data_IF_596293462343
#
_entry.id   IF_596293462343
#
_cell.length_a   1.000
_cell.length_b   1.000
_cell.length_c   1.000
_cell.angle_alpha   90.00
_cell.angle_beta   90.00
_cell.angle_gamma   90.00
#
_symmetry.space_group_name_H-M   'P 1'
#
loop_
_entity.id
_entity.type
_entity.pdbx_description
1 polymer ?
#
# COMPACT_ATOMS: atom_id res chain seq x y z
N UNK A 1 -2.94 15.64 -18.78
CA UNK A 1 -3.45 14.58 -18.85
C UNK A 1 -1.99 13.52 -18.43
N UNK A 2 -1.85 12.67 -17.24
CA UNK A 2 -0.51 11.94 -17.41
C UNK A 2 -0.88 10.78 -18.14
N UNK A 3 0.51 10.34 -19.12
CA UNK A 3 0.58 9.31 -19.65
C UNK A 3 1.93 8.29 -19.26
N UNK A 4 0.93 7.04 -18.66
CA UNK A 4 1.38 5.68 -18.70
C UNK A 4 1.91 4.65 -19.29
N UNK A 5 3.17 4.13 -19.03
CA UNK A 5 3.21 3.11 -19.52
C UNK A 5 2.67 1.59 -19.50
N UNK A 6 2.40 1.05 -20.72
CA UNK A 6 1.68 -0.39 -20.30
C UNK A 6 2.66 -1.33 -19.45
N UNK A 7 1.98 -2.07 -18.52
CA UNK A 7 2.10 -3.51 -17.97
C UNK A 7 2.93 -4.32 -19.14
N UNK A 8 3.56 -5.28 -18.62
CA UNK A 8 3.40 -6.44 -18.95
C UNK A 8 3.06 -7.32 -18.23
N UNK A 9 1.92 -8.12 -18.30
CA UNK A 9 1.66 -9.46 -18.03
C UNK A 9 1.33 -10.54 -18.74
N UNK A 10 1.36 -11.75 -18.61
CA UNK A 10 1.31 -12.59 -19.00
C UNK A 10 2.34 -12.84 -20.34
N UNK A 11 2.82 -11.80 -20.51
CA UNK A 11 4.01 -11.29 -21.83
C UNK A 11 3.12 -10.53 -22.77
N UNK A 12 2.00 -9.93 -22.60
CA UNK A 12 0.74 -8.97 -23.22
C UNK A 12 0.73 -7.67 -22.46
N UNK A 13 1.25 -6.68 -23.73
CA UNK A 13 1.11 -5.15 -22.92
C UNK A 13 -0.41 -4.92 -22.53
N UNK A 14 -0.19 -4.29 -21.40
CA UNK A 14 -1.91 -4.04 -21.02
C UNK A 14 -1.78 -2.94 -20.58
N UNK A 15 -2.77 -1.83 -20.82
CA UNK A 15 -2.66 -0.60 -20.07
C UNK A 15 -2.89 -0.67 -18.67
N UNK A 16 -2.70 0.46 -17.82
CA UNK A 16 -2.55 0.47 -16.21
C UNK A 16 -3.90 1.03 -16.10
N UNK A 17 -4.59 0.92 -15.21
CA UNK A 17 -6.09 1.16 -14.67
C UNK A 17 -5.78 2.62 -14.07
N UNK A 18 -6.27 3.76 -14.74
CA UNK A 18 -7.03 4.73 -13.97
C UNK A 18 -7.49 4.93 -13.61
N UNK A 19 -7.71 5.78 -12.23
CA UNK A 19 -8.78 5.97 -11.67
C UNK A 19 -9.08 7.37 -11.17
N UNK A 20 -9.79 8.30 -11.59
CA UNK A 20 -9.95 9.53 -11.62
C UNK A 20 -11.29 10.43 -10.74
N UNK A 21 -11.97 9.38 -10.82
CA UNK A 21 -13.15 9.02 -9.84
C UNK A 21 -13.83 8.15 -8.99
N UNK A 22 -14.33 8.78 -8.01
CA UNK A 22 -14.60 8.11 -6.44
C UNK A 22 -14.65 6.58 -7.00
N UNK A 23 -14.12 5.39 -6.53
CA UNK A 23 -14.13 3.86 -7.34
C UNK A 23 -13.91 3.37 -6.36
N UNK A 24 -15.02 2.30 -6.63
CA UNK A 24 -14.64 1.12 -5.75
C UNK A 24 -14.28 -0.71 -6.54
N UNK A 25 -12.76 -1.08 -5.67
CA UNK A 25 -12.54 -2.26 -6.47
C UNK A 25 -12.81 -3.50 -5.54
N UNK A 26 -13.85 -4.26 -6.21
CA UNK A 26 -14.46 -5.40 -5.52
C UNK A 26 -13.70 -6.37 -5.85
N UNK A 27 -13.71 -6.35 -7.05
CA UNK A 27 -13.06 -7.79 -7.48
C UNK A 27 -11.32 -7.79 -7.54
N UNK A 28 -10.97 -9.20 -8.27
CA UNK A 28 -9.38 -9.03 -8.41
C UNK A 28 -8.84 -8.52 -9.69
N UNK A 29 -7.70 -7.59 -9.54
CA UNK A 29 -7.18 -6.67 -10.70
C UNK A 29 -5.76 -6.80 -10.19
N UNK A 30 -5.18 -7.44 -11.46
CA UNK A 30 -3.16 -8.00 -11.91
C UNK A 30 -2.96 -6.15 -12.77
N UNK A 31 -1.73 -5.95 -12.61
CA UNK A 31 -1.55 -5.05 -13.27
C UNK A 31 -1.22 -3.95 -11.95
N UNK A 32 -1.20 -2.90 -12.86
CA UNK A 32 -0.68 -1.12 -12.07
C UNK A 32 -1.91 -0.28 -12.16
N UNK A 33 -2.34 0.15 -10.58
CA UNK A 33 -3.11 0.83 -10.47
C UNK A 33 -2.92 2.80 -10.10
N UNK A 34 -3.76 3.68 -11.03
CA UNK A 34 -2.69 4.90 -10.63
C UNK A 34 -4.41 5.39 -9.93
N UNK A 35 -4.35 5.81 -9.05
CA UNK A 35 -5.22 6.93 -8.03
C UNK A 35 -4.90 8.43 -8.36
N UNK A 36 -5.65 9.21 -8.96
CA UNK A 36 -5.48 10.42 -9.22
C UNK A 36 -7.01 11.08 -8.88
N UNK A 37 -7.83 10.76 -7.78
CA UNK A 37 -8.77 10.72 -7.02
C UNK A 37 -9.11 10.75 -6.14
N UNK A 38 -9.94 11.89 -5.31
CA UNK A 38 -10.00 12.36 -3.59
C UNK A 38 -10.36 10.86 -2.95
N UNK A 39 -11.07 9.68 -3.93
CA UNK A 39 -11.65 8.86 -3.15
C UNK A 39 -11.42 7.51 -4.01
N UNK A 40 -10.38 6.38 -3.12
CA UNK A 40 -10.79 5.23 -3.94
C UNK A 40 -10.60 3.57 -2.78
N UNK A 41 -11.18 3.14 -2.66
CA UNK A 41 -11.42 1.83 -2.17
C UNK A 41 -11.30 0.73 -2.51
N UNK A 42 -10.17 0.28 -2.26
CA UNK A 42 -9.62 -1.25 -2.43
C UNK A 42 -10.89 -2.13 -1.65
N UNK A 43 -11.76 -2.99 -1.83
CA UNK A 43 -12.55 -4.17 -1.08
C UNK A 43 -12.10 -5.71 -1.84
N UNK A 44 -11.44 -5.82 -3.02
CA UNK A 44 -10.96 -6.70 -3.59
C UNK A 44 -10.13 -7.04 -3.23
N UNK A 45 -9.08 -7.56 -4.59
CA UNK A 45 -7.53 -7.93 -4.58
C UNK A 45 -7.12 -6.96 -5.43
N UNK A 46 -5.81 -6.63 -5.20
CA UNK A 46 -4.72 -5.97 -6.12
C UNK A 46 -3.73 -6.48 -6.07
N UNK A 47 -3.26 -7.00 -6.94
CA UNK A 47 -1.82 -8.08 -7.72
C UNK A 47 -1.17 -7.16 -8.65
N UNK A 48 0.09 -5.90 -7.97
CA UNK A 48 0.42 -5.46 -8.97
C UNK A 48 1.08 -3.92 -8.06
N UNK A 49 1.47 -2.94 -8.83
CA UNK A 49 1.46 -1.71 -8.43
C UNK A 49 0.84 -1.35 -8.00
N UNK A 50 0.08 -0.18 -6.82
CA UNK A 50 -0.49 0.30 -6.27
C UNK A 50 0.01 1.85 -5.82
N UNK A 51 -0.09 3.06 -7.31
CA UNK A 51 0.31 4.45 -7.39
C UNK A 51 -0.69 5.00 -6.84
N UNK A 52 -0.59 6.00 -5.63
CA UNK A 52 -1.40 7.03 -4.85
C UNK A 52 -1.08 8.38 -5.03
N UNK A 53 -1.48 8.67 -5.85
CA UNK A 53 -1.00 10.32 -6.83
C UNK A 53 -1.74 11.48 -5.46
N UNK A 54 -0.68 12.38 -5.45
CA UNK A 54 -0.99 13.72 -4.74
C UNK A 54 -2.12 14.14 -4.44
N UNK A 55 -2.77 14.31 -3.20
CA UNK A 55 -3.98 14.79 -2.72
C UNK A 55 -5.02 13.85 -2.97
N UNK A 56 -4.72 12.27 -3.08
CA UNK A 56 -5.30 11.21 -2.84
C UNK A 56 -6.08 10.77 -1.82
N UNK A 57 -6.66 9.86 -1.74
CA UNK A 57 -7.01 9.31 -0.70
C UNK A 57 -7.25 7.63 -0.61
N UNK A 58 -6.66 6.85 -0.49
CA UNK A 58 -7.21 5.73 -0.56
C UNK A 58 -7.60 4.89 0.53
N UNK A 59 -8.84 3.54 0.71
CA UNK A 59 -8.98 2.63 1.77
C UNK A 59 -8.72 1.32 1.24
N UNK A 60 -7.80 0.90 2.22
CA UNK A 60 -7.73 -0.79 1.63
C UNK A 60 -8.22 -1.48 2.17
N UNK A 61 -9.24 -2.14 2.19
CA UNK A 61 -10.09 -2.94 2.87
C UNK A 61 -10.11 -4.48 2.38
N UNK A 62 -9.21 -4.68 1.39
CA UNK A 62 -9.66 -5.69 1.20
C UNK A 62 -7.36 -6.43 0.76
N UNK A 63 -7.28 -6.83 -0.16
CA UNK A 63 -5.68 -7.87 -0.17
C UNK A 63 -5.19 -7.08 -1.51
N UNK A 64 -4.05 -5.90 -0.67
CA UNK A 64 -3.26 -5.20 -1.68
C UNK A 64 -1.94 -6.13 -1.82
N UNK A 65 -1.00 -6.86 -2.85
CA UNK A 65 -0.15 -7.92 -3.15
C UNK A 65 0.82 -7.35 -4.15
N UNK A 66 2.06 -6.56 -3.71
CA UNK A 66 3.31 -5.96 -4.58
C UNK A 66 3.62 -4.93 -3.88
N UNK A 67 3.58 -4.07 -5.15
CA UNK A 67 3.84 -1.87 -4.49
C UNK A 67 2.84 -1.31 -4.02
N UNK A 68 2.90 -0.61 -3.20
CA UNK A 68 2.22 0.69 -2.80
C UNK A 68 3.39 1.71 -2.60
N UNK A 69 3.13 3.15 -3.90
CA UNK A 69 3.54 3.97 -4.04
C UNK A 69 3.06 5.30 -3.43
N UNK A 70 2.94 5.80 -2.34
CA UNK A 70 2.30 7.09 -1.79
C UNK A 70 2.97 7.97 -2.18
N UNK A 71 2.43 8.69 -3.10
CA UNK A 71 3.26 10.22 -3.47
C UNK A 71 3.27 11.56 -2.19
N UNK A 72 3.91 12.63 -2.61
CA UNK A 72 4.06 13.68 -1.21
C UNK A 72 1.69 13.84 -1.19
N UNK A 73 1.73 14.44 0.01
CA UNK A 73 0.34 14.74 0.29
C UNK A 73 -0.95 13.90 0.42
N UNK A 74 -0.51 12.69 -0.04
CA UNK A 74 -1.85 11.24 -0.25
C UNK A 74 -2.04 10.73 0.98
N UNK A 75 -2.65 9.93 1.32
CA UNK A 75 -2.97 9.60 2.48
C UNK A 75 -3.80 8.23 2.25
N UNK A 76 -2.88 7.18 2.83
CA UNK A 76 -3.81 5.93 2.68
C UNK A 76 -3.83 5.09 4.33
N UNK A 77 -5.03 4.48 3.92
CA UNK A 77 -5.74 3.96 5.42
C UNK A 77 -5.69 2.28 5.19
N UNK A 78 -5.39 1.57 6.15
CA UNK A 78 -5.05 0.11 5.75
C UNK A 78 -6.00 -0.72 6.56
N UNK A 79 -7.39 -0.88 6.59
CA UNK A 79 -7.84 -1.91 7.15
C UNK A 79 -7.86 -3.05 6.88
N UNK A 80 -7.34 -4.11 5.73
CA UNK A 80 -7.60 -5.27 5.32
C UNK A 80 -5.74 -5.29 5.11
N UNK A 81 -5.22 -5.80 4.44
CA UNK A 81 -3.88 -6.55 3.87
C UNK A 81 -3.48 -5.96 2.84
N UNK A 82 -1.89 -5.35 3.09
CA UNK A 82 -0.74 -5.05 2.05
C UNK A 82 0.47 -5.69 2.69
N UNK A 83 0.44 -6.57 1.75
CA UNK A 83 2.03 -7.25 1.58
C UNK A 83 2.71 -7.02 0.36
N UNK A 84 3.82 -6.62 0.29
CA UNK A 84 5.40 -6.37 -0.20
C UNK A 84 6.15 -5.24 -0.22
N UNK A 85 6.27 -4.27 -1.20
CA UNK A 85 6.93 -2.95 -1.34
C UNK A 85 6.07 -1.95 -0.91
N UNK A 86 6.28 -1.17 0.27
CA UNK A 86 5.43 0.18 0.94
C UNK A 86 6.82 1.33 0.58
N UNK A 87 6.04 2.30 -0.25
CA UNK A 87 6.86 3.76 -0.45
C UNK A 87 6.43 4.93 0.10
N UNK A 88 6.45 5.92 1.01
CA UNK A 88 6.03 6.60 1.69
C UNK A 88 6.30 8.06 1.92
N UNK A 89 6.12 8.41 0.46
CA UNK A 89 6.80 9.95 0.51
C UNK A 89 6.92 11.17 1.56
N UNK A 90 7.68 12.44 1.49
CA UNK A 90 7.27 13.24 2.35
C UNK A 90 5.99 13.93 2.72
N UNK A 91 5.58 14.23 3.43
CA UNK A 91 4.29 14.86 3.49
C UNK A 91 2.95 14.09 3.09
N UNK A 92 3.46 12.62 3.38
CA UNK A 92 2.23 11.57 3.14
C UNK A 92 2.04 10.89 4.55
N UNK A 93 0.96 9.91 4.53
CA UNK A 93 0.54 9.26 5.45
C UNK A 93 0.33 7.75 5.14
N UNK A 94 0.68 7.10 5.20
CA UNK A 94 -0.45 5.60 6.05
C UNK A 94 -0.28 5.65 7.02
N UNK A 95 -1.55 5.25 7.35
CA UNK A 95 -2.63 4.30 8.37
C UNK A 95 -2.57 3.05 8.16
N UNK A 96 -2.21 2.36 9.31
CA UNK A 96 -2.62 0.35 9.20
C UNK A 96 -3.57 1.28 10.43
N UNK A 97 -5.04 1.05 10.04
CA UNK A 97 -6.02 0.74 11.18
C UNK A 97 -6.43 -0.07 12.12
N UNK A 98 -7.03 -0.55 13.36
CA UNK A 98 -6.78 -1.35 14.07
C UNK A 98 -6.70 -3.09 13.40
N UNK A 99 -7.82 -3.00 12.59
CA UNK A 99 -7.91 -4.37 11.69
C UNK A 99 -6.72 -4.70 10.56
N UNK A 100 -5.79 -3.62 10.42
CA UNK A 100 -5.11 -3.75 9.21
C UNK A 100 -3.96 -4.30 9.68
N UNK A 101 -3.47 -4.95 8.54
CA UNK A 101 -2.11 -5.64 8.46
C UNK A 101 -1.31 -4.77 7.32
N UNK A 102 0.15 -4.46 7.75
CA UNK A 102 0.95 -4.27 6.64
C UNK A 102 2.27 -5.45 7.06
N UNK A 103 3.13 -5.57 5.92
CA UNK A 103 3.91 -6.93 5.97
C UNK A 103 4.71 -6.53 4.49
N UNK A 104 6.12 -6.91 5.05
CA UNK A 104 7.36 -6.57 4.13
C UNK A 104 7.98 -5.56 3.91
N UNK A 105 8.63 -4.76 2.85
CA UNK A 105 9.35 -3.44 3.15
C UNK A 105 8.89 -2.32 3.14
N UNK A 106 8.93 -1.59 4.00
CA UNK A 106 8.65 -0.20 3.89
C UNK A 106 9.91 0.70 3.84
N UNK A 107 9.82 1.73 2.68
CA UNK A 107 10.29 3.35 2.48
C UNK A 107 9.82 3.90 2.95
N UNK A 108 10.15 4.95 4.26
CA UNK A 108 9.36 5.60 5.02
C UNK A 108 10.02 7.55 5.23
N UNK A 109 9.68 8.24 4.19
CA UNK A 109 10.24 9.07 4.03
C UNK A 109 8.88 10.26 4.86
N UNK A 110 7.64 9.81 4.78
CA UNK A 110 6.47 10.64 5.40
C UNK A 110 6.44 9.60 6.85
N UNK A 111 5.23 9.90 7.48
CA UNK A 111 4.69 9.64 8.18
C UNK A 111 3.76 7.93 7.87
N UNK A 112 4.30 6.65 8.70
CA UNK A 112 3.77 5.56 8.78
C UNK A 112 3.00 5.66 10.50
N UNK A 113 1.95 5.72 10.57
CA UNK A 113 0.93 5.44 11.58
C UNK A 113 0.51 3.79 11.76
N UNK A 114 0.81 2.97 13.16
CA UNK A 114 0.34 2.11 13.39
C UNK A 114 -0.48 1.84 14.80
N UNK A 115 -1.54 1.44 13.99
CA UNK A 115 -3.19 1.20 15.02
C UNK A 115 -3.37 -0.75 15.17
N UNK A 116 -3.00 -0.96 14.12
CA UNK A 116 -3.04 -2.34 13.26
C UNK A 116 -1.60 -3.15 13.43
N UNK A 117 -1.67 -3.94 12.72
CA UNK A 117 -0.06 -4.77 12.79
C UNK A 117 0.80 -4.48 11.70
N UNK A 118 1.87 -4.51 11.98
CA UNK A 118 3.04 -3.93 10.99
C UNK A 118 4.12 -4.86 11.36
N UNK A 119 4.74 -5.59 10.16
CA UNK A 119 5.75 -6.50 10.10
C UNK A 119 6.45 -6.42 9.11
N UNK A 120 8.19 -6.12 9.26
CA UNK A 120 8.61 -5.74 7.88
C UNK A 120 10.17 -5.13 8.21
N UNK A 121 10.86 -4.66 7.08
CA UNK A 121 11.87 -4.34 7.18
C UNK A 121 11.43 -2.57 7.26
N UNK A 122 12.06 -1.51 7.83
CA UNK A 122 12.13 -0.06 7.12
C UNK A 122 13.74 0.35 6.59
N UNK A 123 13.36 1.49 6.53
CA UNK A 123 14.25 2.30 5.72
C UNK A 123 13.52 4.27 5.32
N UNK A 124 14.34 4.70 5.66
CA UNK A 124 14.30 6.08 5.64
C UNK A 124 14.28 7.19 6.20
N UNK A 125 13.85 8.77 6.01
CA UNK A 125 14.27 9.43 7.11
C UNK A 125 13.02 10.26 7.64
N UNK A 126 11.85 9.66 7.46
CA UNK A 126 10.26 9.36 8.11
C UNK A 126 10.48 9.27 9.10
N UNK A 127 8.92 9.00 9.98
CA UNK A 127 8.26 8.05 11.28
C UNK A 127 7.91 7.11 11.00
N UNK A 128 7.95 6.21 11.46
CA UNK A 128 6.96 5.14 12.49
C UNK A 128 6.16 5.58 13.93
N UNK A 129 4.77 5.69 13.56
CA UNK A 129 4.63 6.35 14.84
C UNK A 129 3.35 4.88 15.50
N UNK A 130 3.86 4.51 16.66
CA UNK A 130 2.85 3.61 17.08
C UNK A 130 1.82 4.03 18.04
N UNK A 131 0.17 3.97 17.56
CA UNK A 131 -1.25 4.41 18.45
C UNK A 131 -1.46 3.35 19.22
N UNK A 132 -2.09 3.90 19.65
CA UNK A 132 -3.30 2.61 21.10
C UNK A 132 -2.48 1.47 20.78
N UNK A 133 -3.23 0.09 20.03
CA UNK A 133 -3.21 -0.62 20.06
C UNK A 133 -2.12 -1.37 19.25
N UNK A 134 -1.45 -0.69 18.64
CA UNK A 134 -0.26 -0.75 17.43
C UNK A 134 0.36 -1.88 17.38
N UNK A 135 0.73 -2.72 16.72
CA UNK A 135 1.85 -4.02 17.33
C UNK A 135 2.97 -3.67 16.18
N UNK A 136 3.90 -3.66 16.04
CA UNK A 136 5.55 -4.37 15.32
C UNK A 136 5.72 -5.92 14.75
N UNK A 137 5.40 -6.60 14.76
CA UNK A 137 5.77 -7.85 14.87
C UNK A 137 7.08 -8.03 14.34
N UNK A 138 8.19 -8.79 14.79
CA UNK A 138 9.60 -9.70 14.63
C UNK A 138 9.54 -10.46 13.54
N UNK A 139 10.34 -10.76 12.30
CA UNK A 139 10.10 -11.23 11.57
C UNK A 139 10.76 -12.90 12.35
N UNK A 140 9.72 -14.33 12.22
CA UNK A 140 10.68 -15.55 12.19
C UNK A 140 11.06 -15.60 11.13
N UNK A 141 12.61 -16.32 11.21
CA UNK A 141 13.68 -17.00 10.63
C UNK A 141 13.61 -18.18 10.09
N UNK A 142 13.01 -18.52 9.31
CA UNK A 142 12.82 -20.39 8.81
C UNK A 142 13.70 -20.50 7.73
N UNK A 143 15.00 -21.17 7.55
CA UNK A 143 16.05 -21.37 6.18
C UNK A 143 16.11 -19.64 5.74
N UNK A 144 16.68 -19.05 6.83
CA UNK A 144 17.49 -17.92 6.27
C UNK A 144 16.18 -17.00 5.46
N UNK A 145 14.94 -17.20 5.36
CA UNK A 145 13.68 -16.54 5.01
C UNK A 145 13.20 -15.45 6.03
N UNK A 146 12.73 -14.20 5.86
CA UNK A 146 11.75 -13.79 7.32
C UNK A 146 10.41 -14.45 7.24
N UNK A 147 9.77 -14.80 7.84
CA UNK A 147 8.28 -15.30 7.96
C UNK A 147 7.68 -13.90 9.03
N UNK A 148 6.81 -13.22 8.33
CA UNK A 148 5.50 -12.70 9.37
C UNK A 148 3.83 -13.19 9.16
N UNK A 149 3.89 -14.19 10.85
CA UNK A 149 2.77 -15.30 11.21
C UNK A 149 1.56 -14.00 12.12
N UNK A 150 0.63 -14.07 11.26
CA UNK A 150 -0.42 -13.01 11.97
C UNK A 150 -1.89 -13.77 11.88
#
# INVERSE_FOLDING_TARGET
MHIYSDDIIDGRAVPPLVIRENYTLTGTHRGTVHVETEEFILLGSLRGTLVVHSGSTVLIQGKQRGTVFIESGAIVKVSGEVNGTTSIEKNSTLIIEESGKLAGTSKIDGSLIIRGIFGGATSGCGQAIVEGNGIIKKPTIKNGVNYYEW
#
